data_IF_724305914429
#
_entry.id   IF_724305914429
#
_cell.length_a   1.000
_cell.length_b   1.000
_cell.length_c   1.000
_cell.angle_alpha   90.00
_cell.angle_beta   90.00
_cell.angle_gamma   90.00
#
_symmetry.space_group_name_H-M   'P 1'
#
loop_
_entity.id
_entity.type
_entity.pdbx_description
1 polymer ?
#
# COMPACT_ATOMS: atom_id res chain seq x y z
N UNK A 1 -13.64 18.10 -0.52
CA UNK A 1 -12.01 17.19 -1.36
C UNK A 1 -12.19 16.35 -2.59
N UNK A 2 -12.82 15.90 -3.20
CA UNK A 2 -12.78 15.59 -4.40
C UNK A 2 -13.04 16.70 -5.58
N UNK A 3 -13.92 17.91 -5.65
CA UNK A 3 -13.79 18.83 -6.32
C UNK A 3 -12.56 19.64 -6.13
N UNK A 4 -12.30 19.74 -5.28
CA UNK A 4 -10.57 20.76 -4.98
C UNK A 4 -9.88 19.64 -5.81
N UNK A 5 -9.55 18.60 -5.32
CA UNK A 5 -8.34 17.63 -6.36
C UNK A 5 -8.73 17.92 -7.72
N UNK A 6 -10.39 17.89 -7.72
CA UNK A 6 -10.10 17.78 -9.85
C UNK A 6 -10.32 19.10 -10.35
N UNK A 7 -10.31 20.26 -9.51
CA UNK A 7 -9.90 21.48 -9.74
C UNK A 7 -8.23 21.60 -9.81
N UNK A 8 -7.60 20.84 -9.20
CA UNK A 8 -5.70 20.98 -8.80
C UNK A 8 -5.82 20.09 -10.36
N UNK A 9 -6.12 19.30 -10.26
CA UNK A 9 -5.80 18.12 -11.94
C UNK A 9 -6.08 18.83 -13.23
N UNK A 10 -7.25 19.69 -12.87
CA UNK A 10 -7.74 20.74 -14.28
C UNK A 10 -6.10 22.02 -14.55
N UNK A 11 -6.17 22.20 -13.54
CA UNK A 11 -5.05 23.43 -13.74
C UNK A 11 -3.53 23.29 -13.90
N UNK A 12 -2.86 21.83 -12.63
CA UNK A 12 -2.09 21.21 -13.18
C UNK A 12 -2.72 20.07 -13.69
N UNK A 13 -2.31 19.11 -14.91
CA UNK A 13 -2.46 17.84 -15.29
C UNK A 13 -1.44 16.50 -14.52
N UNK A 14 -0.46 17.45 -14.26
CA UNK A 14 0.76 16.03 -13.64
C UNK A 14 1.41 16.52 -12.64
N UNK A 15 -0.22 17.00 -11.54
CA UNK A 15 0.20 17.27 -10.25
C UNK A 15 -0.04 15.54 -9.45
N UNK A 16 1.07 14.90 -9.54
CA UNK A 16 1.29 13.73 -8.72
C UNK A 16 0.46 13.09 -7.40
N UNK A 17 0.56 14.37 -6.50
CA UNK A 17 -0.08 14.73 -5.22
C UNK A 17 -1.45 15.14 -4.92
N UNK A 18 -1.77 15.28 -6.08
CA UNK A 18 -3.48 15.87 -6.31
C UNK A 18 -4.06 14.57 -6.82
N UNK A 19 -3.91 13.52 -7.41
CA UNK A 19 -4.23 12.17 -7.93
C UNK A 19 -3.93 11.31 -6.59
N UNK A 20 -3.06 10.80 -6.34
CA UNK A 20 -2.70 10.25 -5.34
C UNK A 20 -4.10 10.65 -3.73
N UNK A 21 -3.90 12.19 -3.68
CA UNK A 21 -5.10 12.40 -2.76
C UNK A 21 -6.58 11.83 -2.90
N UNK A 22 -6.66 12.11 -4.42
CA UNK A 22 -8.16 12.19 -5.25
C UNK A 22 -8.37 10.19 -4.73
N UNK A 23 -7.15 9.61 -4.83
CA UNK A 23 -6.75 7.92 -5.12
C UNK A 23 -7.81 7.80 -3.98
N UNK A 24 -6.61 8.55 -2.77
CA UNK A 24 -7.01 7.75 -1.11
C UNK A 24 -8.71 8.09 -0.79
N UNK A 25 -9.17 9.31 -1.11
CA UNK A 25 -10.78 9.56 -0.83
C UNK A 25 -11.32 8.89 -1.65
N UNK A 26 -11.15 8.08 -3.10
CA UNK A 26 -12.41 7.21 -3.91
C UNK A 26 -11.98 6.16 -2.54
N UNK A 27 -11.18 5.10 -2.31
CA UNK A 27 -10.75 4.17 -1.51
C UNK A 27 -11.11 4.48 -0.29
N UNK A 28 -11.45 5.16 0.22
CA UNK A 28 -12.24 6.03 1.75
C UNK A 28 -13.59 6.03 1.23
N UNK A 29 -14.21 5.72 0.07
CA UNK A 29 -15.50 5.80 0.15
C UNK A 29 -15.89 4.46 -0.72
N UNK A 30 -14.93 3.47 -0.61
CA UNK A 30 -15.20 1.88 -1.58
C UNK A 30 -15.61 2.10 -3.05
N UNK A 31 -14.42 3.02 -3.65
CA UNK A 31 -14.80 2.84 -5.00
C UNK A 31 -13.13 2.83 -5.58
N UNK A 32 -12.95 1.42 -5.18
CA UNK A 32 -11.78 1.06 -5.43
C UNK A 32 -10.94 1.30 -6.94
N UNK A 33 -11.85 1.06 -7.55
CA UNK A 33 -12.00 1.14 -9.68
C UNK A 33 -11.11 2.66 -9.75
N UNK A 34 -11.73 3.68 -9.49
CA UNK A 34 -11.23 5.02 -9.55
C UNK A 34 -9.99 5.23 -8.66
N UNK A 35 -9.99 4.50 -7.40
CA UNK A 35 -8.84 4.89 -6.55
C UNK A 35 -7.66 4.27 -7.35
N UNK A 36 -7.73 3.13 -7.76
CA UNK A 36 -6.72 2.50 -8.32
C UNK A 36 -6.31 3.29 -9.82
N UNK A 37 -7.02 3.97 -10.45
CA UNK A 37 -6.75 4.82 -11.64
C UNK A 37 -6.40 5.46 -11.32
N UNK A 38 -6.37 6.55 -9.88
CA UNK A 38 -5.92 7.91 -9.77
C UNK A 38 -4.33 6.97 -9.11
N UNK A 39 -4.22 6.33 -8.48
CA UNK A 39 -2.79 5.93 -8.13
C UNK A 39 -2.31 5.64 -9.13
N UNK A 40 -2.43 5.14 -10.09
CA UNK A 40 -1.79 4.42 -11.49
C UNK A 40 -1.59 5.96 -12.02
N UNK A 41 -2.24 7.17 -11.96
CA UNK A 41 -2.11 8.28 -12.75
C UNK A 41 -0.84 8.82 -12.13
N UNK A 42 -1.08 8.67 -10.87
CA UNK A 42 0.02 9.18 -9.51
C UNK A 42 1.57 8.62 -9.87
N UNK A 43 1.46 7.62 -10.16
CA UNK A 43 2.60 6.56 -10.66
C UNK A 43 3.08 7.17 -11.65
N UNK A 44 2.63 7.32 -12.71
CA UNK A 44 2.75 7.63 -14.54
C UNK A 44 3.46 8.75 -14.16
N UNK A 45 3.37 9.82 -13.54
CA UNK A 45 3.94 11.15 -13.02
C UNK A 45 5.15 11.05 -12.38
N UNK A 46 5.25 10.05 -11.15
CA UNK A 46 5.60 10.06 -9.86
C UNK A 46 6.11 8.68 -10.01
N UNK A 47 7.04 8.17 -10.57
CA UNK A 47 7.52 6.59 -10.24
C UNK A 47 8.51 6.53 -8.85
N UNK A 48 8.62 7.71 -8.65
CA UNK A 48 9.61 7.13 -7.33
C UNK A 48 8.96 7.56 -5.88
N UNK A 49 7.55 8.01 -6.13
CA UNK A 49 6.30 8.16 -4.65
C UNK A 49 5.94 6.61 -4.46
N UNK A 50 6.04 5.95 -3.18
CA UNK A 50 5.69 4.91 -2.85
C UNK A 50 4.92 4.88 -2.10
N UNK A 51 3.91 5.64 -1.85
CA UNK A 51 2.43 5.69 -1.34
C UNK A 51 1.69 5.09 -2.25
N UNK A 52 1.43 5.59 -3.77
CA UNK A 52 0.49 4.93 -3.97
C UNK A 52 0.75 3.25 -4.48
N UNK A 53 1.55 2.79 -5.13
CA UNK A 53 1.75 1.69 -5.14
C UNK A 53 1.77 0.93 -3.65
N UNK A 54 1.22 1.02 -2.38
CA UNK A 54 1.06 0.54 -1.68
C UNK A 54 -0.18 0.50 -1.09
N UNK A 55 -1.14 1.39 -1.62
CA UNK A 55 -2.20 1.78 -1.56
C UNK A 55 -3.10 1.24 -2.30
N UNK A 56 -2.27 0.41 -3.87
CA UNK A 56 -2.72 -0.25 -4.89
C UNK A 56 -2.41 -1.53 -4.30
N UNK A 57 -1.27 -2.15 -3.71
CA UNK A 57 -1.06 -3.55 -3.10
C UNK A 57 -2.14 -3.25 -2.25
N UNK A 58 -2.37 -3.05 -1.32
CA UNK A 58 -3.61 -2.70 -0.27
C UNK A 58 -5.03 -3.24 -1.06
N UNK A 59 -5.42 -2.60 -1.74
CA UNK A 59 -6.76 -2.53 -2.76
C UNK A 59 -7.23 -4.10 -3.06
N UNK A 60 -5.80 -4.67 -4.04
CA UNK A 60 -5.39 -5.54 -4.45
C UNK A 60 -5.60 -6.73 -3.38
N UNK A 61 -4.92 -6.79 -2.15
CA UNK A 61 -5.20 -7.43 -1.09
C UNK A 61 -6.86 -7.84 -0.82
N UNK A 62 -7.56 -6.92 -0.47
CA UNK A 62 -8.81 -7.10 -0.19
C UNK A 62 -9.54 -7.83 -1.19
N UNK A 63 -9.47 -7.07 -2.42
CA UNK A 63 -9.90 -8.59 -3.80
C UNK A 63 -9.23 -9.41 -3.41
N UNK A 64 -8.62 -10.03 -2.67
CA UNK A 64 -8.02 -11.60 -2.99
C UNK A 64 -7.30 -11.47 -4.39
N UNK A 65 -6.60 -10.74 -4.71
CA UNK A 65 -5.89 -10.59 -6.20
C UNK A 65 -4.39 -10.35 -5.57
N UNK A 66 -4.25 -11.91 -4.82
CA UNK A 66 -2.33 -11.28 -4.18
C UNK A 66 -1.32 -11.02 -5.33
N UNK A 67 -1.51 -11.91 -6.42
CA UNK A 67 -0.23 -11.53 -7.04
C UNK A 67 0.22 -10.25 -7.52
N UNK A 68 -1.18 -9.07 -7.82
CA UNK A 68 -0.84 -7.88 -7.65
C UNK A 68 -0.95 -7.22 -6.43
N UNK A 69 -1.10 -7.41 -5.77
CA UNK A 69 -0.61 -6.75 -4.63
C UNK A 69 0.25 -7.33 -3.84
N UNK A 70 1.23 -8.92 -4.38
CA UNK A 70 2.62 -8.63 -3.67
C UNK A 70 3.39 -8.05 -4.60
N UNK A 71 3.64 -7.60 -6.41
CA UNK A 71 4.00 -7.10 -6.93
C UNK A 71 4.17 -5.53 -6.92
N UNK A 72 3.17 -5.40 -6.51
CA UNK A 72 3.07 -3.44 -6.14
C UNK A 72 3.14 -3.11 -4.51
N UNK A 73 3.29 -4.27 -3.44
CA UNK A 73 3.60 -4.06 -1.80
C UNK A 73 5.62 -3.98 -2.15
N UNK A 74 5.96 -4.90 -3.29
CA UNK A 74 6.94 -5.46 -3.30
C UNK A 74 8.18 -4.08 -4.25
N UNK A 75 7.31 -3.31 -4.82
CA UNK A 75 7.88 -2.05 -5.78
C UNK A 75 7.79 -0.78 -4.88
N UNK A 76 6.57 -0.94 -4.16
CA UNK A 76 6.72 0.33 -2.88
C UNK A 76 8.02 -0.22 -1.76
N UNK A 77 8.29 -1.03 -1.40
CA UNK A 77 9.25 -1.42 -0.46
C UNK A 77 10.69 -1.42 -1.24
N UNK A 78 10.84 -1.87 -2.40
CA UNK A 78 11.97 -0.97 -3.52
C UNK A 78 12.22 0.08 -3.66
N UNK A 79 11.87 0.49 -3.36
CA UNK A 79 11.14 2.51 -3.29
C UNK A 79 11.73 3.33 -1.88
N UNK A 80 10.82 2.20 -1.04
CA UNK A 80 11.07 3.21 0.67
C UNK A 80 11.14 1.90 1.29
N UNK A 81 12.06 1.28 1.35
CA UNK A 81 12.68 0.11 2.13
C UNK A 81 12.32 0.14 4.02
N UNK A 82 12.35 1.11 4.38
CA UNK A 82 11.92 1.49 6.14
C UNK A 82 10.39 1.70 6.23
N UNK A 83 9.41 1.84 5.48
CA UNK A 83 8.28 1.69 5.16
C UNK A 83 8.00 0.54 6.28
N UNK A 84 7.59 0.77 6.95
CA UNK A 84 7.11 -0.29 8.04
C UNK A 84 5.56 -1.29 7.45
N UNK A 85 4.42 -0.18 7.28
CA UNK A 85 3.26 -0.49 6.77
C UNK A 85 3.21 -1.30 5.23
N UNK A 86 3.98 -0.97 4.53
CA UNK A 86 4.59 -1.92 3.04
C UNK A 86 4.71 -2.89 3.55
N UNK A 87 5.84 -3.19 5.03
CA UNK A 87 6.08 -4.43 4.95
C UNK A 87 5.01 -5.38 5.99
N UNK A 88 4.04 -4.70 6.39
CA UNK A 88 3.03 -5.30 7.14
C UNK A 88 1.93 -5.69 6.42
N UNK A 89 1.38 -4.98 5.51
CA UNK A 89 1.01 -5.15 4.27
C UNK A 89 1.05 -6.40 3.44
N UNK A 90 2.50 -6.66 3.19
CA UNK A 90 2.94 -7.69 2.80
C UNK A 90 3.00 -8.94 3.35
N UNK A 91 3.24 -8.90 4.35
CA UNK A 91 2.67 -10.27 5.46
C UNK A 91 1.33 -10.74 5.93
N UNK A 92 0.44 -9.54 5.48
CA UNK A 92 -0.84 -10.11 5.22
C UNK A 92 -1.38 -10.64 4.45
N UNK A 93 -0.62 -10.41 3.24
CA UNK A 93 -1.18 -10.57 2.06
C UNK A 93 -0.30 -12.35 2.11
N UNK A 94 0.68 -12.47 2.06
CA UNK A 94 1.18 -13.69 2.92
C UNK A 94 0.91 -14.89 3.63
N UNK A 95 0.01 -14.36 4.72
CA UNK A 95 -0.71 -14.85 5.81
C UNK A 95 -1.80 -15.47 4.78
N UNK A 96 -3.06 -14.58 4.57
CA UNK A 96 -4.10 -15.06 3.28
C UNK A 96 -3.66 -16.02 2.59
N UNK A 97 -2.22 -15.89 2.60
CA UNK A 97 -2.12 -17.08 1.29
C UNK A 97 -1.34 -18.50 1.87
N UNK A 98 -1.66 -18.25 3.63
CA UNK A 98 -1.02 -19.47 4.03
C UNK A 98 0.52 -19.65 3.58
N UNK A 99 1.15 -18.98 3.33
CA UNK A 99 3.03 -18.65 3.51
C UNK A 99 3.55 -18.10 4.59
N UNK A 100 3.76 -19.29 5.57
CA UNK A 100 3.82 -18.57 7.15
C UNK A 100 5.30 -18.13 7.18
N UNK A 101 6.66 -18.86 6.10
CA UNK A 101 7.70 -18.37 5.78
C UNK A 101 7.33 -16.60 5.83
N UNK A 102 7.07 -16.37 4.33
CA UNK A 102 6.76 -15.54 4.02
C UNK A 102 6.16 -14.28 5.13
N UNK A 103 4.91 -14.18 5.95
CA UNK A 103 4.69 -13.71 6.80
C UNK A 103 5.29 -13.26 7.81
N UNK A 104 6.03 -14.06 8.52
CA UNK A 104 6.86 -14.24 9.39
C UNK A 104 8.20 -13.36 9.43
N UNK A 105 8.98 -13.29 8.27
CA UNK A 105 9.86 -12.14 7.41
C UNK A 105 8.96 -11.00 7.55
N UNK A 106 8.05 -11.06 6.81
CA UNK A 106 7.69 -9.60 6.75
C UNK A 106 7.26 -8.49 7.85
N UNK A 107 6.59 -9.31 8.96
CA UNK A 107 6.21 -8.70 9.79
C UNK A 107 7.54 -8.52 10.76
N UNK A 108 8.35 -9.51 11.23
CA UNK A 108 9.60 -8.88 11.59
C UNK A 108 10.30 -8.12 11.09
N UNK A 109 10.40 -7.89 10.32
CA UNK A 109 11.00 -6.58 9.26
C UNK A 109 9.99 -5.47 9.68
N UNK A 110 8.69 -5.14 9.64
CA UNK A 110 7.64 -4.33 9.93
C UNK A 110 7.76 -4.10 11.15
N UNK A 111 7.76 -5.15 12.24
CA UNK A 111 8.14 -4.60 13.39
C UNK A 111 9.48 -4.15 14.10
N UNK A 112 10.72 -4.42 14.11
CA UNK A 112 11.77 -3.88 14.22
C UNK A 112 11.74 -2.04 13.02
N UNK A 113 11.03 -2.14 12.34
CA UNK A 113 10.33 -0.77 11.96
C UNK A 113 9.99 -0.19 12.90
N UNK A 114 9.34 -0.38 13.58
CA UNK A 114 8.85 0.39 14.54
C UNK A 114 6.89 -0.20 14.35
N UNK A 115 6.24 -0.33 13.64
CA UNK A 115 5.36 -1.19 13.60
C UNK A 115 4.16 -2.19 15.04
N UNK A 116 3.51 -0.96 15.56
CA UNK A 116 2.76 -2.25 16.73
C UNK A 116 1.65 -3.07 16.02
N UNK A 117 1.06 -2.67 15.36
CA UNK A 117 0.27 -3.98 14.64
C UNK A 117 1.24 -4.89 14.39
N UNK A 118 2.33 -5.00 13.47
CA UNK A 118 3.51 -6.33 13.65
C UNK A 118 3.84 -6.71 14.99
N UNK A 119 4.24 -6.12 15.64
CA UNK A 119 4.46 -6.57 17.11
C UNK A 119 3.68 -7.15 17.51
N UNK A 120 2.76 -6.76 18.03
CA UNK A 120 0.98 -7.49 18.43
C UNK A 120 0.99 -9.03 17.72
N UNK A 121 0.96 -9.16 15.89
CA UNK A 121 0.88 -10.17 15.79
C UNK A 121 1.75 -11.31 15.73
N UNK A 122 2.89 -10.33 16.13
CA UNK A 122 4.12 -11.88 15.83
C UNK A 122 3.67 -12.39 17.55
N UNK A 123 3.74 -11.35 18.75
CA UNK A 123 3.54 -12.07 19.96
C UNK A 123 2.40 -12.58 20.10
N UNK A 124 1.34 -12.34 19.34
CA UNK A 124 -0.15 -13.63 19.46
C UNK A 124 0.61 -14.91 18.65
N UNK A 125 1.19 -14.88 18.05
CA UNK A 125 1.73 -16.52 17.58
C UNK A 125 2.94 -16.72 18.19
N UNK A 126 3.26 -16.49 19.39
CA UNK A 126 4.69 -16.85 20.09
C UNK A 126 6.08 -16.26 19.27
N UNK A 127 6.25 -15.82 18.31
CA UNK A 127 7.40 -15.55 17.53
C UNK A 127 8.30 -13.74 18.27
N UNK A 128 8.86 -13.53 18.47
CA UNK A 128 10.09 -12.39 18.14
C UNK A 128 10.24 -11.97 16.95
N UNK A 129 10.77 -10.98 16.56
CA UNK A 129 10.88 -9.14 16.64
C UNK A 129 12.20 -9.13 16.16
#
# INVERSE_FOLDING_TARGET
AIKCYKKAIEINPDFSEAYYNLGVVYNNQGNDSDAIKCYKKAIEINPNNWKPYRNIGNVYRIQSNYSDAIKYLKKSIKINPDNSEAHLNLGLVYNEQRNYLGMIECWQKSARLGNIDAQNALKEIGQKW
#
